data_IF_700166074512
#
_entry.id   IF_700166074512
#
_cell.length_a   1.000
_cell.length_b   1.000
_cell.length_c   1.000
_cell.angle_alpha   90.00
_cell.angle_beta   90.00
_cell.angle_gamma   90.00
#
_symmetry.space_group_name_H-M   'P 1'
#
loop_
_entity.id
_entity.type
_entity.pdbx_description
1 polymer ?
#
# COMPACT_ATOMS: atom_id res chain seq x y z
N UNK A 1 22.68 -14.33 -38.87
CA UNK A 1 21.73 -15.58 -38.35
C UNK A 1 21.25 -14.88 -36.96
N UNK A 2 20.19 -14.79 -36.42
CA UNK A 2 19.32 -14.89 -34.98
C UNK A 2 19.18 -16.01 -34.69
N UNK A 3 20.18 -16.83 -34.49
CA UNK A 3 19.76 -18.13 -33.39
C UNK A 3 18.86 -17.88 -31.99
N UNK A 4 17.84 -18.34 -31.81
CA UNK A 4 17.19 -18.22 -30.70
C UNK A 4 18.37 -18.51 -29.27
N UNK A 5 18.21 -17.40 -28.29
CA UNK A 5 19.18 -18.06 -27.53
C UNK A 5 18.21 -18.75 -26.59
N UNK A 6 18.99 -19.76 -25.93
CA UNK A 6 18.62 -21.48 -24.99
C UNK A 6 19.24 -21.17 -23.54
N UNK A 7 18.32 -21.07 -22.32
CA UNK A 7 18.57 -20.97 -21.28
C UNK A 7 18.29 -22.02 -20.57
N UNK A 8 18.69 -22.10 -19.77
CA UNK A 8 18.31 -23.57 -18.38
C UNK A 8 18.03 -22.73 -17.70
N UNK A 9 16.80 -23.52 -16.63
CA UNK A 9 16.36 -22.99 -15.43
C UNK A 9 16.44 -24.03 -14.12
N UNK A 10 17.48 -23.68 -13.29
CA UNK A 10 18.30 -24.14 -12.26
C UNK A 10 17.51 -24.27 -11.45
N UNK A 11 16.43 -23.25 -10.80
CA UNK A 11 15.57 -23.45 -10.00
C UNK A 11 14.23 -22.66 -9.94
N UNK A 12 13.37 -22.78 -9.91
CA UNK A 12 12.04 -22.85 -10.10
C UNK A 12 11.12 -22.45 -8.63
N UNK A 13 10.83 -21.43 -7.81
CA UNK A 13 10.80 -20.84 -6.44
C UNK A 13 8.44 -21.48 -6.94
N UNK A 14 7.90 -21.11 -8.04
CA UNK A 14 6.42 -21.62 -8.85
C UNK A 14 6.62 -21.98 -10.26
N UNK A 15 5.31 -22.39 -10.29
CA UNK A 15 5.35 -22.72 -11.92
C UNK A 15 5.64 -21.79 -13.32
N UNK A 16 6.80 -21.83 -14.17
CA UNK A 16 6.87 -21.00 -15.10
C UNK A 16 6.24 -21.58 -16.10
N UNK A 17 5.18 -20.34 -16.91
CA UNK A 17 4.34 -20.77 -18.00
C UNK A 17 4.97 -19.63 -19.21
N UNK A 18 4.53 -21.00 -20.29
CA UNK A 18 4.70 -19.75 -21.74
C UNK A 18 4.33 -18.52 -21.72
N UNK A 19 5.08 -17.97 -22.04
CA UNK A 19 4.86 -16.17 -22.10
C UNK A 19 4.99 -15.74 -20.95
N UNK A 20 5.62 -16.30 -20.15
CA UNK A 20 6.56 -15.57 -18.91
C UNK A 20 8.12 -14.60 -19.86
N UNK A 21 7.92 -13.54 -18.89
CA UNK A 21 9.15 -12.48 -18.90
C UNK A 21 10.49 -13.17 -18.74
N UNK A 22 11.60 -13.13 -18.94
CA UNK A 22 13.07 -13.09 -18.60
C UNK A 22 13.71 -12.05 -18.19
N UNK A 23 14.15 -11.69 -17.21
CA UNK A 23 14.90 -9.93 -16.75
C UNK A 23 15.89 -10.64 -16.24
N UNK A 24 17.03 -9.99 -16.37
CA UNK A 24 18.22 -9.77 -15.67
C UNK A 24 18.75 -9.65 -14.22
N UNK A 25 18.90 -10.20 -13.61
CA UNK A 25 19.37 -10.12 -12.36
C UNK A 25 19.81 -8.96 -12.05
N UNK A 26 20.01 -7.99 -11.46
CA UNK A 26 20.81 -6.89 -11.38
C UNK A 26 21.27 -7.01 -10.12
N UNK A 27 23.01 -7.21 -9.99
CA UNK A 27 23.62 -7.70 -8.86
C UNK A 27 23.63 -6.69 -7.49
N UNK A 28 23.18 -5.24 -8.16
CA UNK A 28 23.32 -4.20 -7.24
C UNK A 28 21.82 -4.02 -6.47
N UNK A 29 20.55 -4.88 -6.59
CA UNK A 29 19.46 -5.26 -5.83
C UNK A 29 19.74 -6.26 -4.84
N UNK A 30 20.91 -6.64 -3.95
CA UNK A 30 20.96 -7.07 -2.91
C UNK A 30 20.41 -6.33 -1.87
N UNK A 31 19.41 -7.04 -1.12
CA UNK A 31 18.80 -6.29 -0.40
C UNK A 31 20.04 -6.16 1.12
N UNK A 32 20.08 -4.76 1.66
CA UNK A 32 21.06 -4.78 2.43
C UNK A 32 20.46 -5.93 3.93
N UNK A 33 21.37 -6.52 4.18
CA UNK A 33 21.05 -7.33 5.70
C UNK A 33 20.46 -6.37 6.63
N UNK A 34 20.66 -5.18 7.08
CA UNK A 34 20.51 -4.48 8.03
C UNK A 34 20.05 -3.14 7.73
N UNK A 35 18.54 -2.97 8.21
CA UNK A 35 18.23 -1.61 7.58
C UNK A 35 17.77 -0.51 8.95
N UNK A 36 18.48 0.87 9.02
CA UNK A 36 18.33 1.15 9.93
C UNK A 36 16.89 1.81 10.03
N UNK A 37 15.56 1.85 10.67
CA UNK A 37 14.39 2.19 11.09
C UNK A 37 14.72 3.74 11.41
N UNK A 38 13.81 5.05 10.37
CA UNK A 38 13.81 5.75 10.57
C UNK A 38 12.21 6.83 10.39
N UNK A 39 11.90 7.49 10.58
CA UNK A 39 10.46 8.31 10.34
C UNK A 39 10.74 8.77 8.88
N UNK A 40 9.63 8.85 8.14
CA UNK A 40 9.74 9.08 6.77
C UNK A 40 9.62 10.53 6.96
N UNK A 41 10.04 11.34 5.80
CA UNK A 41 10.56 13.14 6.07
C UNK A 41 8.98 13.59 4.56
N UNK A 42 8.54 12.42 3.84
CA UNK A 42 7.99 12.41 2.70
C UNK A 42 6.58 13.36 3.00
N UNK A 43 6.42 14.29 2.60
CA UNK A 43 5.25 15.18 2.37
C UNK A 43 3.92 14.37 1.42
N UNK A 44 4.27 13.92 0.76
CA UNK A 44 3.49 13.29 -0.29
C UNK A 44 2.81 12.33 0.45
N UNK A 45 1.29 11.96 0.49
CA UNK A 45 0.19 10.99 0.44
C UNK A 45 0.17 10.17 -0.51
N UNK A 46 0.64 8.71 0.05
CA UNK A 46 0.74 7.48 -0.98
C UNK A 46 -0.87 6.20 -0.61
N UNK A 47 -0.71 5.86 -1.44
CA UNK A 47 -1.48 4.44 -0.87
C UNK A 47 -0.96 3.08 -1.20
N UNK A 48 -1.24 1.85 -0.25
CA UNK A 48 -1.45 0.49 -0.65
C UNK A 48 -1.62 0.00 -2.04
N UNK A 49 -1.04 -0.56 -2.94
CA UNK A 49 -1.70 -0.54 -4.38
C UNK A 49 -1.81 -1.97 -4.41
N UNK A 50 -0.90 -2.80 -3.67
CA UNK A 50 -0.73 -4.28 -3.93
C UNK A 50 -0.02 -5.45 -3.22
N UNK A 51 -0.86 -6.15 -2.88
CA UNK A 51 0.11 -7.52 -1.65
C UNK A 51 0.57 -8.58 -2.32
N UNK A 52 1.69 -8.55 -1.37
CA UNK A 52 2.48 -10.05 -2.11
C UNK A 52 1.30 -11.16 -2.26
N UNK A 53 0.75 -11.70 -1.35
CA UNK A 53 -0.17 -12.82 -1.20
C UNK A 53 -1.89 -12.48 -2.32
N UNK A 54 -1.66 -10.79 -2.94
CA UNK A 54 -2.60 -11.01 -3.08
C UNK A 54 -4.13 -10.96 -3.06
N UNK A 55 -4.41 -11.27 -1.15
CA UNK A 55 -5.64 -11.03 -0.51
C UNK A 55 -5.98 -9.57 -0.18
N UNK A 56 -7.23 -9.74 0.01
CA UNK A 56 -8.10 -8.07 0.37
C UNK A 56 -7.63 -7.56 1.45
N UNK A 57 -7.54 -8.60 2.94
CA UNK A 57 -7.41 -7.98 3.88
C UNK A 57 -5.67 -8.62 4.07
N UNK A 58 -4.82 -8.01 5.38
CA UNK A 58 -3.79 -8.44 5.36
C UNK A 58 -3.32 -7.54 6.55
N UNK A 59 -2.24 -8.42 7.77
CA UNK A 59 -1.94 -7.73 8.68
C UNK A 59 0.15 -8.02 8.69
N UNK A 60 0.17 -8.03 9.90
CA UNK A 60 1.87 -8.04 9.96
C UNK A 60 2.46 -9.21 9.27
N UNK A 61 3.65 -8.45 9.21
CA UNK A 61 4.93 -9.12 7.63
C UNK A 61 4.01 -9.92 6.39
N UNK A 62 3.07 -9.12 5.98
CA UNK A 62 2.77 -9.02 4.66
C UNK A 62 3.86 -7.71 3.95
N UNK A 63 4.04 -8.38 2.68
CA UNK A 63 4.41 -7.27 1.99
C UNK A 63 3.71 -6.73 1.07
N UNK A 64 3.62 -5.37 0.87
CA UNK A 64 2.79 -4.55 0.44
C UNK A 64 3.71 -3.39 -0.96
N UNK A 65 2.73 -3.37 -1.93
CA UNK A 65 3.36 -2.54 -2.44
C UNK A 65 2.98 -0.80 -2.93
N UNK A 66 3.54 0.11 -2.46
CA UNK A 66 3.04 1.58 -2.07
C UNK A 66 3.28 1.87 -3.15
N UNK A 67 2.86 3.40 -4.00
CA UNK A 67 2.60 4.10 -4.95
C UNK A 67 3.67 5.36 -5.15
N UNK A 68 4.75 5.25 -4.23
CA UNK A 68 5.68 6.19 -3.73
C UNK A 68 7.17 5.80 -3.80
N UNK A 69 7.75 6.68 -4.40
CA UNK A 69 9.47 6.25 -4.39
C UNK A 69 10.46 6.92 -4.27
N UNK A 70 11.13 6.80 -4.95
CA UNK A 70 12.39 7.78 -4.71
C UNK A 70 12.15 8.86 -5.09
N UNK A 71 11.83 8.94 -6.10
CA UNK A 71 11.09 10.63 -7.10
C UNK A 71 10.18 11.25 -5.61
N UNK A 72 9.52 10.82 -4.81
CA UNK A 72 9.01 11.12 -3.58
C UNK A 72 9.54 11.27 -2.43
N UNK A 73 11.07 11.43 -2.46
CA UNK A 73 11.54 11.27 -1.17
C UNK A 73 11.60 10.27 -0.25
N UNK A 74 11.16 8.82 -0.68
CA UNK A 74 11.01 7.51 0.02
C UNK A 74 12.26 7.06 0.04
N UNK A 75 12.98 6.89 1.09
CA UNK A 75 14.40 6.02 1.38
C UNK A 75 13.73 4.57 2.08
N UNK A 76 14.86 3.80 1.85
CA UNK A 76 15.08 2.49 2.32
C UNK A 76 15.14 2.36 3.95
N UNK A 77 14.51 1.53 4.58
CA UNK A 77 14.35 2.09 6.11
C UNK A 77 13.70 3.18 6.50
N UNK A 78 12.58 3.51 5.71
CA UNK A 78 11.65 4.89 5.88
C UNK A 78 10.58 3.77 6.85
N UNK A 79 9.67 4.34 7.90
CA UNK A 79 8.22 3.97 8.17
C UNK A 79 7.62 4.67 7.79
N UNK A 80 6.24 4.47 7.61
CA UNK A 80 5.49 5.63 7.45
C UNK A 80 4.40 4.48 8.49
N UNK A 81 3.46 5.45 8.17
CA UNK A 81 1.89 5.33 9.12
C UNK A 81 0.97 5.13 8.18
N UNK A 82 -0.19 3.90 8.12
CA UNK A 82 -1.29 3.15 7.29
C UNK A 82 -2.05 3.94 8.41
N UNK A 83 -2.93 5.07 7.15
CA UNK A 83 -4.57 5.57 8.07
C UNK A 83 -5.29 4.66 6.96
N UNK A 84 -6.59 4.99 7.79
CA UNK A 84 -7.73 4.44 7.33
C UNK A 84 -8.79 5.88 7.17
N UNK A 85 -9.19 6.35 6.13
CA UNK A 85 -10.54 7.54 6.25
C UNK A 85 -12.00 7.10 6.92
N UNK A 86 -11.90 7.11 8.28
CA UNK A 86 -13.27 7.51 8.60
C UNK A 86 -14.34 7.48 7.93
N UNK A 87 -15.80 6.62 7.67
CA UNK A 87 -17.02 7.10 7.08
C UNK A 87 -17.56 8.16 7.58
N UNK A 88 -17.67 9.43 6.97
CA UNK A 88 -18.57 10.76 7.06
C UNK A 88 -20.23 10.14 7.67
N UNK A 89 -20.02 11.43 8.79
CA UNK A 89 -21.83 11.17 9.36
C UNK A 89 -22.53 12.06 8.23
N UNK A 90 -24.05 11.81 8.15
CA UNK A 90 -24.80 12.32 7.71
C UNK A 90 -26.14 12.75 8.94
N UNK A 91 -26.50 13.39 8.99
CA UNK A 91 -27.14 14.05 9.61
C UNK A 91 -28.71 13.82 8.84
N UNK A 92 -29.67 12.56 9.51
CA UNK A 92 -30.88 12.58 9.12
C UNK A 92 -32.06 12.95 10.38
N UNK A 93 -33.05 12.42 9.64
CA UNK A 93 -34.65 12.98 10.28
C UNK A 93 -34.33 12.20 11.54
N UNK A 94 -34.05 11.03 11.60
CA UNK A 94 -33.47 10.24 12.77
C UNK A 94 -31.98 10.58 14.06
N UNK A 95 -31.52 11.17 13.69
CA UNK A 95 -30.08 11.20 14.27
C UNK A 95 -28.97 11.68 13.33
N UNK A 96 -27.75 11.53 13.13
CA UNK A 96 -26.53 11.36 12.76
C UNK A 96 -26.66 9.49 12.64
N UNK A 97 -26.24 9.44 11.39
CA UNK A 97 -25.42 8.14 10.82
C UNK A 97 -24.27 8.20 10.25
N UNK A 98 -23.84 7.31 9.77
CA UNK A 98 -22.81 6.63 9.29
C UNK A 98 -23.05 6.87 7.66
N UNK A 99 -22.35 7.29 6.88
CA UNK A 99 -22.62 7.66 5.37
C UNK A 99 -22.57 6.10 4.82
N UNK A 100 -21.90 4.90 5.30
CA UNK A 100 -22.12 3.52 5.38
C UNK A 100 -23.36 3.06 5.09
N UNK A 101 -24.21 3.34 6.31
CA UNK A 101 -25.29 3.13 6.69
C UNK A 101 -26.70 3.79 6.31
N UNK A 102 -26.36 5.17 5.64
CA UNK A 102 -27.59 6.04 5.25
C UNK A 102 -28.10 5.33 3.98
N UNK A 103 -29.12 5.71 3.62
CA UNK A 103 -29.72 5.86 2.52
C UNK A 103 -29.64 5.70 1.61
N UNK A 104 -29.58 5.40 0.15
CA UNK A 104 -29.70 6.09 -1.13
C UNK A 104 -30.10 7.42 -1.16
N UNK A 105 -31.09 7.98 -0.80
CA UNK A 105 -31.65 9.01 -1.01
C UNK A 105 -30.75 10.02 -0.15
N UNK A 106 -30.62 9.54 1.43
CA UNK A 106 -29.99 10.48 2.07
C UNK A 106 -28.30 11.14 1.79
N UNK A 107 -28.11 10.13 1.54
CA UNK A 107 -26.75 9.93 0.62
C UNK A 107 -26.53 11.50 -0.46
N UNK A 108 -27.58 11.03 -1.52
CA UNK A 108 -27.59 12.29 -2.62
C UNK A 108 -28.20 13.75 -2.07
N UNK A 109 -28.93 13.64 -1.33
CA UNK A 109 -29.38 14.98 -0.79
C UNK A 109 -28.61 15.98 0.38
N UNK A 110 -27.60 15.04 0.75
CA UNK A 110 -26.61 15.29 1.63
C UNK A 110 -25.25 15.18 0.62
N UNK A 111 -24.99 15.33 -0.65
CA UNK A 111 -23.87 14.80 -1.10
C UNK A 111 -22.53 16.52 -0.71
N UNK A 112 -23.25 17.46 -0.74
CA UNK A 112 -22.23 18.59 -1.07
C UNK A 112 -21.84 19.56 0.32
N UNK A 113 -22.52 19.20 1.13
CA UNK A 113 -22.56 20.35 2.36
C UNK A 113 -22.85 20.40 3.76
N UNK A 114 -23.15 18.66 4.04
CA UNK A 114 -23.15 18.52 5.53
C UNK A 114 -23.05 17.20 6.45
N UNK A 115 -21.80 16.81 5.59
CA UNK A 115 -21.20 15.80 6.14
C UNK A 115 -19.90 16.21 6.69
N UNK A 116 -20.37 15.52 8.16
CA UNK A 116 -19.05 15.68 8.96
C UNK A 116 -17.66 14.93 8.61
N UNK A 117 -16.87 15.77 8.25
CA UNK A 117 -15.45 14.59 7.87
C UNK A 117 -15.12 14.23 9.60
N UNK A 118 -14.97 12.55 9.28
CA UNK A 118 -14.14 12.04 10.82
C UNK A 118 -13.10 11.87 10.40
N UNK A 119 -12.01 12.13 11.42
CA UNK A 119 -10.65 12.23 10.96
C UNK A 119 -10.40 10.84 10.93
N UNK A 120 -8.89 10.77 10.22
CA UNK A 120 -8.31 9.68 9.41
C UNK A 120 -8.11 8.77 10.72
N UNK A 121 -7.88 7.32 10.86
CA UNK A 121 -8.04 6.83 11.84
C UNK A 121 -6.40 6.01 11.69
N UNK A 122 -5.32 5.79 12.32
CA UNK A 122 -3.99 5.27 12.06
C UNK A 122 -4.23 3.96 12.31
N UNK A 123 -4.02 2.83 11.68
CA UNK A 123 -4.75 1.52 11.35
C UNK A 123 -3.37 0.54 11.31
N UNK A 124 -2.08 1.14 11.08
CA UNK A 124 -0.83 0.73 11.37
C UNK A 124 0.93 0.85 11.02
N UNK A 125 1.66 0.45 10.88
CA UNK A 125 2.97 1.12 10.58
C UNK A 125 3.48 -0.10 9.13
N UNK A 126 4.33 0.36 8.14
CA UNK A 126 4.84 -0.13 6.86
C UNK A 126 6.50 0.28 7.15
N UNK A 127 7.31 -0.75 6.65
CA UNK A 127 8.66 -0.07 6.96
C UNK A 127 9.18 -0.43 5.41
N UNK A 128 9.56 0.17 4.38
CA UNK A 128 10.17 0.24 3.23
C UNK A 128 11.66 -0.36 2.84
N UNK A 129 11.43 -1.30 2.16
CA UNK A 129 12.95 -2.55 2.40
C UNK A 129 13.33 -1.94 0.70
N UNK A 130 12.75 -1.60 0.06
CA UNK A 130 13.00 -1.62 -1.49
C UNK A 130 12.32 -0.73 -1.97
N UNK A 131 13.42 0.51 -2.23
CA UNK A 131 12.16 1.60 -3.27
C UNK A 131 13.26 1.61 -4.64
N UNK A 132 12.02 1.89 -5.71
CA UNK A 132 11.74 2.22 -6.92
C UNK A 132 12.01 3.68 -7.38
N UNK A 133 11.79 4.25 -8.52
CA UNK A 133 11.60 5.71 -9.17
C UNK A 133 9.92 5.90 -8.30
N UNK A 134 9.36 5.22 -8.61
CA UNK A 134 7.60 5.47 -8.21
C UNK A 134 6.95 4.71 -7.82
N UNK A 135 7.69 3.36 -7.02
CA UNK A 135 6.78 2.59 -6.17
C UNK A 135 8.27 2.14 -5.07
N UNK A 136 7.31 1.77 -3.93
CA UNK A 136 8.36 1.09 -3.39
C UNK A 136 7.81 0.27 -2.66
N UNK A 137 8.16 -1.08 -2.20
CA UNK A 137 7.83 -2.24 -1.21
C UNK A 137 8.15 -1.94 0.22
N UNK A 138 7.28 -2.30 1.00
CA UNK A 138 7.22 -2.17 2.27
C UNK A 138 6.54 -3.19 3.26
N UNK A 139 7.39 -3.70 4.19
CA UNK A 139 6.74 -4.75 4.93
C UNK A 139 6.49 -4.10 5.91
N UNK A 140 4.75 -4.66 6.49
CA UNK A 140 3.59 -4.25 7.62
C UNK A 140 4.23 -4.90 8.93
N UNK A 141 4.70 -3.74 9.63
CA UNK A 141 5.05 -3.70 11.30
C UNK A 141 4.56 -4.44 12.42
N UNK A 142 3.60 -3.04 12.10
CA UNK A 142 1.88 -3.49 13.13
C UNK A 142 1.23 -3.10 12.30
N UNK A 143 -0.35 -3.83 13.06
CA UNK A 143 -1.76 -3.84 12.46
C UNK A 143 -2.15 -3.85 13.53
N UNK A 144 -3.28 -2.84 13.68
CA UNK A 144 -4.42 -2.74 14.68
C UNK A 144 -5.78 -3.42 14.55
N UNK A 145 -5.74 -2.77 13.14
CA UNK A 145 -7.06 -3.57 12.39
C UNK A 145 -6.10 -4.41 11.03
N UNK A 146 -7.51 -5.36 10.24
CA UNK A 146 -6.80 -5.50 8.82
C UNK A 146 -6.29 -4.29 8.01
N UNK A 147 -5.20 -4.23 7.28
CA UNK A 147 -5.40 -3.56 6.35
C UNK A 147 -5.87 -3.68 4.74
N UNK A 148 -5.94 -2.96 4.63
CA UNK A 148 -6.67 -3.26 2.64
C UNK A 148 -5.85 -2.67 1.73
N UNK A 149 -6.28 -2.69 0.49
CA UNK A 149 -6.17 -2.19 -0.93
C UNK A 149 -6.42 -0.79 -0.70
N UNK A 150 -6.09 0.13 -1.02
CA UNK A 150 -6.21 1.93 -1.24
C UNK A 150 -6.46 2.48 0.43
N UNK A 151 -5.79 1.96 1.54
CA UNK A 151 -5.67 2.69 2.80
C UNK A 151 -4.15 3.70 2.54
N UNK A 152 -4.69 4.67 3.16
CA UNK A 152 -3.81 5.77 2.59
C UNK A 152 -2.25 5.86 3.32
N UNK A 153 -0.93 6.06 2.88
CA UNK A 153 -0.12 5.86 3.62
C UNK A 153 0.42 7.94 3.92
N UNK A 154 0.37 7.73 5.01
CA UNK A 154 1.50 9.11 5.09
C UNK A 154 3.24 8.89 5.87
N UNK A 155 3.30 10.18 6.27
CA UNK A 155 4.63 9.97 7.25
C UNK A 155 3.38 10.00 8.92
N UNK A 156 4.31 9.42 9.76
CA UNK A 156 4.53 9.40 10.92
C UNK A 156 3.76 10.18 11.82
#
# INVERSE_FOLDING_TARGET
LNEPATLYIEEAKQEIRSGSFILPVNEGQLLPSFFTMQAATTSKQAAIVKTSSGVREFGKLEVVMINVGSLDAINQGDVLSVERKSPGVVETGNGPVYTSDASRWNRLANSENSGYKMPSETVGNIMVFKVHEKVSMALVLHSTKPLRLKDIITAP
#
